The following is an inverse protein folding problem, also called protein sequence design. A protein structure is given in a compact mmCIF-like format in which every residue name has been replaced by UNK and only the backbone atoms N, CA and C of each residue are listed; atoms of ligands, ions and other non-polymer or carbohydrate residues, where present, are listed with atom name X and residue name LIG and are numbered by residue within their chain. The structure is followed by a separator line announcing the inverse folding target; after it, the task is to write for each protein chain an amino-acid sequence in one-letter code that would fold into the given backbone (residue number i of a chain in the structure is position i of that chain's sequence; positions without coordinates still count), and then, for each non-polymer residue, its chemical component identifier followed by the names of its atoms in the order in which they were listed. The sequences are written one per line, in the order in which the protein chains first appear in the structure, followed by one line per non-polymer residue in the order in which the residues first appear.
data_IF_398977760602
#
_entry.id   IF_398977760602
#
_cell.length_a   1.000
_cell.length_b   1.000
_cell.length_c   1.000
_cell.angle_alpha   90.00
_cell.angle_beta   90.00
_cell.angle_gamma   90.00
#
_symmetry.space_group_name_H-M   'P 1'
#
loop_
_entity.id
_entity.type
_entity.pdbx_description
1 polymer ?
#
# COMPACT_ATOMS: atom_id res chain seq x y z
N UNK A 1 -27.59 11.41 -27.29
CA UNK A 1 -26.96 11.83 -26.08
C UNK A 1 -25.72 10.16 -25.61
N UNK A 2 -24.41 10.13 -26.19
CA UNK A 2 -23.66 8.96 -25.79
C UNK A 2 -23.75 8.87 -24.00
N UNK A 3 -24.47 8.32 -23.13
CA UNK A 3 -24.31 8.13 -22.15
C UNK A 3 -23.00 7.03 -21.76
N UNK A 4 -22.18 7.08 -21.44
CA UNK A 4 -21.46 5.85 -21.20
C UNK A 4 -21.86 5.13 -20.13
N UNK A 5 -21.65 3.75 -19.87
CA UNK A 5 -21.83 2.85 -19.42
C UNK A 5 -22.18 2.93 -17.61
N UNK A 6 -22.74 3.07 -17.02
CA UNK A 6 -21.84 2.85 -15.44
C UNK A 6 -20.73 2.45 -15.15
N UNK A 7 -20.86 1.67 -15.85
CA UNK A 7 -19.12 0.05 -15.37
C UNK A 7 -17.95 0.58 -16.22
N UNK A 8 -18.31 1.45 -17.11
CA UNK A 8 -17.25 2.22 -18.38
C UNK A 8 -16.88 3.71 -17.17
N UNK A 9 -17.71 4.19 -16.66
CA UNK A 9 -17.09 5.79 -15.46
C UNK A 9 -16.58 4.59 -14.10
N UNK A 10 -16.76 3.37 -13.61
CA UNK A 10 -16.32 3.07 -12.79
C UNK A 10 -14.93 2.61 -13.05
N UNK A 11 -14.74 1.95 -13.68
CA UNK A 11 -13.64 1.89 -14.21
C UNK A 11 -12.49 2.73 -14.72
N UNK A 12 -13.19 3.45 -15.27
CA UNK A 12 -12.03 5.12 -15.49
C UNK A 12 -11.55 5.79 -13.91
N UNK A 13 -12.57 5.86 -13.30
CA UNK A 13 -12.24 6.31 -11.99
C UNK A 13 -11.29 5.67 -11.30
N UNK A 14 -11.86 4.02 -11.13
CA UNK A 14 -10.64 3.49 -10.89
C UNK A 14 -8.97 3.29 -10.99
N UNK A 15 -9.14 3.44 -12.38
CA UNK A 15 -7.84 3.80 -13.26
C UNK A 15 -6.88 4.79 -12.53
N UNK A 16 -8.05 5.91 -12.43
CA UNK A 16 -7.59 7.50 -12.39
C UNK A 16 -6.86 7.38 -11.21
N UNK A 17 -7.96 6.98 -10.21
CA UNK A 17 -7.10 6.58 -8.91
C UNK A 17 -6.13 5.97 -8.80
N UNK A 18 -5.82 5.07 -9.51
CA UNK A 18 -4.90 4.31 -9.30
C UNK A 18 -3.45 4.46 -9.62
N UNK A 19 -3.64 5.53 -10.68
CA UNK A 19 -2.18 6.11 -11.68
C UNK A 19 -2.24 7.90 -10.73
N UNK A 20 -3.22 8.18 -10.21
CA UNK A 20 -2.67 9.31 -9.35
C UNK A 20 -1.62 8.45 -7.46
N UNK A 21 -2.24 7.87 -7.62
CA UNK A 21 -1.61 7.08 -5.83
C UNK A 21 -0.34 6.48 -6.35
N UNK A 22 -0.31 5.78 -7.81
CA UNK A 22 1.08 5.47 -7.73
C UNK A 22 2.12 6.76 -8.66
N UNK A 23 1.73 7.50 -9.20
CA UNK A 23 2.14 9.20 -9.51
C UNK A 23 2.55 9.38 -8.35
N UNK A 24 1.74 9.68 -7.07
CA UNK A 24 2.16 10.66 -5.70
C UNK A 24 3.11 9.59 -4.83
N UNK A 25 2.93 8.23 -4.77
CA UNK A 25 4.20 7.47 -4.07
C UNK A 25 5.25 7.64 -5.02
N UNK A 26 5.32 7.20 -6.17
CA UNK A 26 6.61 7.89 -6.94
C UNK A 26 7.64 9.08 -6.76
N UNK A 27 6.83 9.81 -6.28
CA UNK A 27 7.15 11.48 -5.95
C UNK A 27 7.70 11.41 -4.79
N UNK A 28 7.05 11.09 -3.54
CA UNK A 28 7.54 10.91 -2.29
C UNK A 28 8.94 9.96 -2.17
N UNK A 29 8.59 8.69 -2.90
CA UNK A 29 9.51 7.77 -2.75
C UNK A 29 11.02 8.66 -3.65
N UNK A 30 10.78 9.44 -4.50
CA UNK A 30 11.84 9.93 -4.92
C UNK A 30 12.67 11.45 -4.03
N UNK A 31 11.57 12.14 -3.45
CA UNK A 31 11.42 13.06 -2.26
C UNK A 31 12.55 12.49 -1.07
N UNK A 32 12.19 11.24 -1.01
CA UNK A 32 12.67 10.35 0.52
C UNK A 32 14.27 9.68 0.00
N UNK A 33 14.51 9.25 -1.20
CA UNK A 33 15.92 9.00 -1.45
C UNK A 33 16.42 10.56 -1.68
N UNK A 34 16.01 11.72 -2.13
CA UNK A 34 17.16 13.18 -2.30
C UNK A 34 16.90 13.40 -0.85
N UNK A 35 16.61 13.39 0.34
CA UNK A 35 16.84 13.84 1.98
C UNK A 35 17.61 12.76 2.26
N UNK A 36 17.61 11.52 1.60
CA UNK A 36 18.81 10.15 2.11
C UNK A 36 20.18 10.39 1.76
N UNK A 37 20.26 11.05 0.11
CA UNK A 37 21.39 11.31 -0.87
C UNK A 37 22.11 12.87 -0.21
N UNK A 38 21.51 13.56 0.89
CA UNK A 38 21.88 14.55 1.37
C UNK A 38 22.09 14.33 2.74
N UNK A 39 21.85 13.66 3.15
CA UNK A 39 22.31 13.35 4.66
C UNK A 39 23.96 12.83 4.57
N UNK A 40 24.26 12.41 6.04
CA UNK A 40 25.68 12.15 6.26
C UNK A 40 25.58 10.44 6.26
N UNK A 41 23.91 9.78 5.84
CA UNK A 41 24.00 8.29 6.50
C UNK A 41 24.22 7.72 5.00
N UNK A 42 24.07 8.60 3.87
CA UNK A 42 24.27 8.65 2.82
C UNK A 42 25.98 7.79 2.29
N UNK A 43 27.10 8.79 2.95
CA UNK A 43 28.09 8.98 2.80
C UNK A 43 28.91 9.02 1.74
N UNK A 44 29.77 9.68 1.55
CA UNK A 44 30.56 10.42 0.17
C UNK A 44 30.47 9.74 -0.71
N UNK A 45 30.91 8.18 -1.08
CA UNK A 45 30.95 7.46 -2.32
C UNK A 45 29.76 6.58 -2.67
N UNK A 46 28.33 7.09 -1.75
CA UNK A 46 27.40 6.53 -2.47
C UNK A 46 26.74 7.62 -3.28
N UNK A 47 25.65 6.42 -4.19
CA UNK A 47 25.31 7.38 -5.31
C UNK A 47 23.60 6.84 -5.61
N UNK A 48 23.15 7.16 -6.37
CA UNK A 48 22.20 6.28 -6.68
C UNK A 48 21.63 5.25 -8.11
N UNK A 49 21.39 4.15 -7.78
CA UNK A 49 21.76 3.07 -9.08
C UNK A 49 20.12 2.86 -9.52
N UNK A 50 19.51 4.04 -10.19
CA UNK A 50 18.13 3.23 -10.34
C UNK A 50 16.81 3.34 -10.03
N UNK A 51 16.04 2.28 -10.32
CA UNK A 51 14.63 1.92 -9.74
C UNK A 51 14.79 0.45 -10.17
N UNK A 52 14.01 -0.29 -8.92
CA UNK A 52 13.59 -1.29 -9.07
C UNK A 52 11.83 -1.50 -9.14
N UNK A 53 11.74 -2.36 -9.73
CA UNK A 53 10.06 -2.64 -10.03
C UNK A 53 9.31 -3.48 -8.62
N UNK A 54 8.13 -3.04 -8.46
CA UNK A 54 7.19 -3.31 -7.60
C UNK A 54 5.68 -3.66 -7.57
N UNK A 55 5.17 -4.80 -7.22
CA UNK A 55 3.81 -4.60 -6.79
C UNK A 55 3.41 -4.26 -5.67
N UNK A 56 2.06 -3.35 -5.39
CA UNK A 56 1.82 -3.13 -4.19
C UNK A 56 0.39 -3.44 -4.36
N UNK A 57 -0.01 -4.04 -3.40
CA UNK A 57 -1.79 -4.03 -2.77
C UNK A 57 -2.22 -2.99 -2.05
N UNK A 58 -2.85 -1.56 -2.48
CA UNK A 58 -3.41 -0.82 -1.80
C UNK A 58 -5.09 -0.42 -1.33
N UNK A 59 -5.26 -0.27 -0.36
CA UNK A 59 -6.73 0.41 -0.42
C UNK A 59 -7.42 0.77 -1.85
N UNK A 60 -6.08 1.53 -2.33
CA UNK A 60 -6.86 2.01 -3.92
C UNK A 60 -7.04 1.36 -4.76
N UNK A 61 -6.83 -0.06 -4.91
CA UNK A 61 -6.32 -0.75 -5.90
C UNK A 61 -4.87 -1.41 -5.42
N UNK A 62 -4.47 -2.46 -6.64
CA UNK A 62 -3.34 -3.49 -7.14
C UNK A 62 -2.90 -2.09 -8.11
N UNK A 63 -1.56 -1.37 -7.37
CA UNK A 63 -0.72 -0.72 -7.87
C UNK A 63 0.86 -1.68 -8.61
N UNK A 64 0.63 -1.47 -9.97
CA UNK A 64 1.31 -2.58 -10.73
C UNK A 64 2.91 -1.37 -10.85
N UNK A 65 3.71 -2.07 -11.15
CA UNK A 65 4.92 -1.75 -11.72
C UNK A 65 5.59 -0.16 -10.77
N UNK A 66 5.18 -0.62 -9.51
CA UNK A 66 6.05 1.08 -8.80
C UNK A 66 7.59 1.13 -8.83
N UNK A 67 7.89 2.70 -9.71
CA UNK A 67 9.55 2.83 -9.65
C UNK A 67 9.81 3.12 -7.95
N UNK A 68 10.52 2.13 -7.40
CA UNK A 68 11.05 2.24 -6.12
C UNK A 68 12.52 2.53 -6.35
N UNK A 69 13.13 3.56 -6.07
CA UNK A 69 14.25 3.84 -5.96
C UNK A 69 15.61 3.48 -5.49
N UNK A 70 17.00 3.42 -5.76
CA UNK A 70 18.03 2.95 -4.99
C UNK A 70 18.86 3.34 -5.12
N UNK A 71 20.01 3.44 -3.76
CA UNK A 71 21.12 3.53 -4.09
C UNK A 71 22.30 2.25 -4.27
N UNK A 72 23.23 2.54 -4.26
CA UNK A 72 24.61 1.70 -5.23
C UNK A 72 25.10 1.17 -3.54
N UNK A 73 24.79 1.47 -2.34
CA UNK A 73 25.26 0.72 -1.42
C UNK A 73 23.69 0.05 -0.87
N UNK A 74 22.72 0.61 -1.14
CA UNK A 74 21.88 -0.38 -0.70
C UNK A 74 21.21 -0.33 0.78
N UNK A 75 21.78 1.18 1.15
CA UNK A 75 21.73 1.98 2.66
C UNK A 75 19.98 2.58 2.42
N UNK A 76 19.49 3.55 1.44
CA UNK A 76 18.03 3.98 1.45
C UNK A 76 17.25 2.50 1.60
N UNK A 77 16.39 3.30 3.06
CA UNK A 77 15.22 2.31 3.10
C UNK A 77 13.97 3.40 3.19
N UNK A 78 13.17 3.18 2.11
CA UNK A 78 11.72 3.91 2.05
C UNK A 78 10.76 3.91 3.31
N UNK A 79 10.49 5.09 4.15
CA UNK A 79 9.52 4.86 5.34
C UNK A 79 7.72 4.56 5.06
N UNK A 80 7.94 4.64 3.19
CA UNK A 80 6.16 4.49 2.86
C UNK A 80 5.72 3.14 2.82
N UNK A 81 6.49 2.27 3.40
CA UNK A 81 6.22 0.67 3.11
C UNK A 81 7.59 0.05 3.62
N UNK A 82 7.82 -1.46 4.26
CA UNK A 82 8.81 -2.56 4.92
C UNK A 82 8.79 -2.88 3.99
N UNK A 83 10.32 -3.73 3.79
CA UNK A 83 10.76 -4.16 3.43
C UNK A 83 10.07 -5.99 3.14
N UNK A 84 9.62 -6.39 1.72
CA UNK A 84 9.24 -7.19 1.38
C UNK A 84 6.99 -7.34 1.15
N UNK A 85 7.01 -5.57 1.36
CA UNK A 85 5.04 -5.95 2.51
C UNK A 85 4.41 -5.57 1.17
N UNK A 86 4.01 -7.12 0.96
CA UNK A 86 2.91 -6.94 -0.40
C UNK A 86 1.51 -6.35 -0.36
N UNK A 87 1.42 -5.81 1.21
CA UNK A 87 -0.34 -4.99 1.16
C UNK A 87 0.04 -4.06 2.33
N UNK A 88 -0.61 -2.77 2.35
CA UNK A 88 -0.66 -1.40 2.79
C UNK A 88 -0.90 -2.19 3.63
N UNK A 89 -1.72 -3.01 4.63
CA UNK A 89 -1.99 -3.05 6.43
C UNK A 89 -3.45 -2.52 6.42
N UNK A 90 -4.10 -1.81 5.22
CA UNK A 90 -5.48 -1.05 5.96
C UNK A 90 -6.20 -2.43 6.36
N UNK A 91 -6.58 -2.83 5.85
CA UNK A 91 -7.73 -4.43 6.04
C UNK A 91 -7.07 -4.74 7.60
N UNK A 92 -6.05 -5.03 7.92
CA UNK A 92 -5.73 -5.38 9.17
C UNK A 92 -5.64 -4.18 9.95
N UNK A 93 -5.91 -2.82 10.10
CA UNK A 93 -6.50 -1.34 10.74
C UNK A 93 -7.89 -1.49 10.81
N UNK A 94 -8.42 -2.12 10.08
CA UNK A 94 -9.80 -1.68 9.94
C UNK A 94 -10.67 -2.73 10.45
N UNK A 95 -9.99 -3.81 10.73
CA UNK A 95 -10.12 -5.15 11.96
C UNK A 95 -9.95 -4.54 13.16
N UNK A 96 -8.76 -3.99 13.21
CA UNK A 96 -8.47 -3.67 14.73
C UNK A 96 -9.55 -2.34 15.13
N UNK A 97 -9.83 -1.67 14.13
CA UNK A 97 -10.63 -0.44 14.50
C UNK A 97 -12.30 -1.07 14.95
N UNK A 98 -12.87 -2.11 14.28
CA UNK A 98 -13.91 -2.49 14.63
C UNK A 98 -14.22 -3.52 15.90
N UNK A 99 -12.94 -4.01 16.10
CA UNK A 99 -12.76 -4.51 17.26
C UNK A 99 -13.20 -3.74 18.63
N UNK A 100 -12.43 -2.75 18.53
CA UNK A 100 -11.79 -1.60 19.15
C UNK A 100 -13.46 -0.89 19.34
N UNK A 101 -14.39 -0.92 18.23
CA UNK A 101 -15.63 -0.16 18.41
C UNK A 101 -16.57 -0.98 19.00
N UNK A 102 -16.38 -2.43 19.70
CA UNK A 102 -16.93 -3.48 20.16
C UNK A 102 -17.49 -4.28 19.51
N UNK A 103 -17.12 -4.14 18.22
CA UNK A 103 -17.41 -5.83 17.44
C UNK A 103 -17.35 -6.67 17.42
N UNK A 104 -17.78 -7.83 17.76
CA UNK A 104 -17.34 -9.43 17.97
C UNK A 104 -16.69 -9.80 17.02
N UNK A 105 -15.40 -10.82 17.10
CA UNK A 105 -14.30 -11.06 16.11
C UNK A 105 -15.53 -11.74 15.28
N UNK A 106 -16.29 -12.75 15.13
CA UNK A 106 -17.05 -13.33 14.41
C UNK A 106 -17.85 -12.44 13.41
N UNK A 107 -18.43 -11.35 14.14
CA UNK A 107 -19.07 -9.95 13.44
C UNK A 107 -17.96 -9.55 12.81
N UNK A 108 -16.81 -9.12 12.72
CA UNK A 108 -15.61 -8.68 11.90
C UNK A 108 -15.30 -9.40 11.04
N UNK A 109 -15.43 -10.93 10.97
CA UNK A 109 -15.16 -11.76 10.33
C UNK A 109 -16.22 -11.73 9.02
N UNK A 110 -17.36 -11.97 9.75
CA UNK A 110 -18.56 -11.91 8.12
C UNK A 110 -18.59 -10.96 7.60
N UNK A 111 -18.39 -9.50 8.24
CA UNK A 111 -18.44 -8.57 7.27
C UNK A 111 -17.49 -8.34 6.38
N UNK A 112 -16.31 -8.81 6.57
CA UNK A 112 -15.24 -8.76 5.81
C UNK A 112 -15.15 -9.74 4.59
N UNK A 113 -15.54 -11.07 5.38
CA UNK A 113 -16.09 -11.93 4.29
C UNK A 113 -17.38 -11.17 3.16
N UNK A 114 -18.04 -10.92 3.54
CA UNK A 114 -19.14 -10.06 2.46
C UNK A 114 -18.64 -9.31 1.90
N UNK A 115 -17.92 -8.46 1.71
CA UNK A 115 -16.98 -6.90 1.44
C UNK A 115 -15.69 -8.03 0.66
N UNK A 116 -15.19 -9.09 0.89
CA UNK A 116 -14.03 -9.31 0.00
C UNK A 116 -13.81 -11.12 -0.20
N UNK A 117 -14.98 -11.30 0.22
CA UNK A 117 -14.67 -13.10 0.41
C UNK A 117 -13.95 -13.39 1.16
N UNK A 118 -14.12 -14.83 1.49
CA UNK A 118 -13.70 -15.73 1.85
C UNK A 118 -11.64 -15.53 2.69
N UNK A 119 -11.45 -14.90 2.94
CA UNK A 119 -9.88 -14.20 3.23
C UNK A 119 -9.34 -14.17 5.31
N UNK A 120 -10.89 -14.28 5.67
CA UNK A 120 -10.46 -13.94 6.98
C UNK A 120 -11.52 -14.74 8.08
N UNK A 121 -10.75 -15.90 8.66
CA UNK A 121 -11.56 -16.39 9.99
C UNK A 121 -11.58 -15.53 10.89
N UNK A 122 -12.28 -16.04 12.26
CA UNK A 122 -12.41 -15.72 13.22
C UNK A 122 -11.24 -15.48 14.20
N UNK A 123 -10.47 -16.79 13.73
CA UNK A 123 -9.08 -16.82 14.00
C UNK A 123 -7.87 -15.80 13.54
N UNK A 124 -7.72 -15.89 12.65
CA UNK A 124 -7.20 -14.43 11.51
C UNK A 124 -7.65 -13.14 12.47
N UNK A 125 -9.06 -12.42 12.21
CA UNK A 125 -8.79 -11.68 13.36
C UNK A 125 -8.75 -11.65 14.35
N UNK A 126 -8.71 -12.51 15.36
CA UNK A 126 -8.15 -12.30 16.74
C UNK A 126 -6.81 -12.43 16.91
N UNK A 127 -5.72 -13.37 15.77
CA UNK A 127 -4.73 -12.95 15.79
C UNK A 127 -4.07 -11.30 15.23
N UNK A 128 -4.47 -10.67 14.27
CA UNK A 128 -4.46 -9.30 13.83
C UNK A 128 -4.98 -8.28 15.29
N UNK A 129 -5.97 -8.61 15.88
CA UNK A 129 -6.02 -7.75 17.14
C UNK A 129 -5.46 -8.08 18.22
N UNK A 130 -4.62 -9.01 18.53
CA UNK A 130 -4.04 -9.42 19.65
C UNK A 130 -2.46 -8.32 19.88
N UNK A 131 -1.98 -7.78 18.62
CA UNK A 131 -0.73 -7.43 18.91
C UNK A 131 -1.05 -5.74 19.29
#
# INVERSE_FOLDING_TARGET
MNILPESSLNNLFEKLVKDFVKDNMERLLRAEIQGFMDSEEAGASNSRNGYYTRDLHTKYGHIEDLQVPRDRQSLFQTQLFEPYQRRDGWLEEAVIQMYKSGMGTRDVARFIESMFGSHYSPTTVSNITAT
#
